data_IF_327712398681
#
_entry.id   IF_327712398681
#
_cell.length_a   1.000
_cell.length_b   1.000
_cell.length_c   1.000
_cell.angle_alpha   90.00
_cell.angle_beta   90.00
_cell.angle_gamma   90.00
#
_symmetry.space_group_name_H-M   'P 1'
#
loop_
_entity.id
_entity.type
_entity.pdbx_description
1 polymer ?
#
# COMPACT_ATOMS: atom_id res chain seq x y z
N UNK A 1 -0.46 -20.63 0.92
CA UNK A 1 -0.78 -20.34 -0.11
C UNK A 1 -2.50 -21.19 -0.48
N UNK A 2 -3.10 -20.30 -0.66
CA UNK A 2 -3.93 -21.19 -1.62
C UNK A 2 -4.11 -20.22 -3.27
N UNK A 3 -3.47 -21.41 -4.03
CA UNK A 3 -3.71 -20.76 -5.48
C UNK A 3 -4.78 -21.55 -6.02
N UNK A 4 -5.96 -21.00 -6.72
CA UNK A 4 -7.26 -21.65 -7.45
C UNK A 4 -7.05 -21.30 -8.61
N UNK A 5 -6.78 -22.41 -9.49
CA UNK A 5 -6.80 -22.31 -11.11
C UNK A 5 -8.13 -22.18 -11.30
N UNK A 6 -9.22 -21.87 -11.60
CA UNK A 6 -10.22 -21.99 -12.23
C UNK A 6 -10.25 -22.44 -14.00
N UNK A 7 -11.22 -23.73 -14.40
CA UNK A 7 -10.49 -23.81 -16.10
C UNK A 7 -11.70 -23.34 -16.59
N UNK A 8 -12.43 -22.29 -16.35
CA UNK A 8 -13.14 -21.86 -17.13
C UNK A 8 -12.75 -20.81 -18.12
N UNK A 9 -13.57 -20.36 -19.42
CA UNK A 9 -13.15 -19.56 -20.15
C UNK A 9 -14.06 -18.41 -20.13
N UNK A 10 -13.18 -17.03 -19.85
CA UNK A 10 -12.01 -16.89 -19.58
C UNK A 10 -11.32 -17.56 -18.19
N UNK A 11 -9.86 -17.73 -18.64
CA UNK A 11 -9.20 -18.35 -17.30
C UNK A 11 -8.79 -17.55 -15.89
N UNK A 12 -9.61 -17.69 -14.81
CA UNK A 12 -9.46 -17.14 -13.71
C UNK A 12 -8.33 -17.21 -12.60
N UNK A 13 -7.74 -16.61 -11.70
CA UNK A 13 -6.86 -17.27 -11.09
C UNK A 13 -7.24 -16.16 -9.67
N UNK A 14 -7.55 -16.75 -8.64
CA UNK A 14 -7.74 -16.81 -7.44
C UNK A 14 -6.47 -16.68 -6.29
N UNK A 15 -6.33 -15.42 -5.60
CA UNK A 15 -5.12 -15.61 -4.59
C UNK A 15 -5.72 -15.48 -3.30
N UNK A 16 -5.30 -16.24 -2.62
CA UNK A 16 -5.53 -16.32 -1.00
C UNK A 16 -3.92 -15.88 0.01
N UNK A 17 -4.45 -14.74 0.98
CA UNK A 17 -3.27 -14.40 1.97
C UNK A 17 -2.90 -15.93 3.07
N UNK A 18 -1.72 -16.18 2.55
CA UNK A 18 -1.07 -17.07 3.56
C UNK A 18 -1.85 -17.25 5.12
N UNK A 19 -1.82 -17.71 6.18
CA UNK A 19 -1.61 -17.15 7.76
C UNK A 19 -0.70 -16.23 7.94
N UNK A 20 0.63 -16.24 7.35
CA UNK A 20 1.96 -15.36 7.32
C UNK A 20 1.42 -14.21 7.46
N UNK A 21 0.89 -14.02 5.50
CA UNK A 21 0.11 -12.67 4.90
C UNK A 21 -0.87 -12.12 5.60
N UNK A 22 -1.70 -13.26 6.55
CA UNK A 22 -2.54 -12.57 7.38
C UNK A 22 -1.75 -11.64 8.60
N UNK A 23 -1.05 -12.12 9.06
CA UNK A 23 -0.14 -11.60 10.56
C UNK A 23 0.36 -10.39 9.92
N UNK A 24 1.06 -10.23 9.06
CA UNK A 24 1.60 -9.20 8.55
C UNK A 24 0.69 -8.55 8.23
N UNK A 25 -0.70 -8.64 7.22
CA UNK A 25 -1.49 -7.53 7.80
C UNK A 25 -2.50 -7.09 8.56
N UNK A 26 -1.93 -7.97 9.60
CA UNK A 26 -2.66 -7.02 11.15
C UNK A 26 -1.55 -6.35 11.71
N UNK A 27 -0.31 -6.38 11.34
CA UNK A 27 0.60 -5.75 12.21
C UNK A 27 0.92 -4.45 12.12
N UNK A 28 1.55 -3.55 12.80
CA UNK A 28 1.33 -2.10 13.00
C UNK A 28 2.07 -1.34 12.28
N UNK A 29 2.09 -1.95 10.66
CA UNK A 29 3.28 -0.84 9.84
C UNK A 29 1.99 0.15 9.15
N UNK A 30 1.03 0.12 9.16
CA UNK A 30 -0.14 0.86 9.24
C UNK A 30 0.28 2.35 9.40
N UNK A 31 0.00 2.69 10.92
CA UNK A 31 0.67 3.59 11.75
C UNK A 31 2.16 4.72 11.35
N UNK A 32 2.76 3.48 10.65
CA UNK A 32 4.02 4.32 10.24
C UNK A 32 3.63 4.70 8.92
N UNK A 33 3.31 4.58 8.23
CA UNK A 33 2.31 5.02 6.81
C UNK A 33 1.99 6.40 6.88
N UNK A 34 0.76 6.04 7.91
CA UNK A 34 -0.46 7.31 8.16
C UNK A 34 0.27 8.52 8.89
N UNK A 35 1.18 8.58 9.94
CA UNK A 35 2.14 9.61 10.45
C UNK A 35 2.88 10.03 9.52
N UNK A 36 3.44 9.17 8.74
CA UNK A 36 4.47 10.08 7.82
C UNK A 36 3.94 10.89 6.50
N UNK A 37 2.93 10.68 6.48
CA UNK A 37 1.74 11.90 5.05
C UNK A 37 1.86 12.84 5.22
N UNK A 38 1.81 13.45 6.81
CA UNK A 38 1.66 14.90 7.01
C UNK A 38 3.11 15.62 6.95
N UNK A 39 4.34 14.88 6.94
CA UNK A 39 5.63 15.56 6.90
C UNK A 39 6.05 15.41 5.37
N UNK A 40 5.52 14.35 4.78
CA UNK A 40 5.84 14.59 3.28
C UNK A 40 4.60 15.46 2.92
N UNK A 41 3.48 16.16 3.12
CA UNK A 41 2.77 16.50 3.00
C UNK A 41 3.64 18.26 3.03
N UNK A 42 4.21 18.39 4.07
CA UNK A 42 4.48 19.41 4.80
C UNK A 42 5.72 19.99 3.66
N UNK A 43 6.93 19.30 3.27
CA UNK A 43 7.95 19.19 2.61
C UNK A 43 7.26 19.34 1.07
N UNK A 44 6.35 18.58 0.45
CA UNK A 44 5.85 19.36 -0.74
C UNK A 44 5.40 21.07 -0.63
N UNK A 45 4.44 21.27 0.39
CA UNK A 45 4.04 22.55 0.52
C UNK A 45 5.34 23.65 0.35
N UNK A 46 6.50 23.23 1.03
CA UNK A 46 7.62 24.31 1.20
C UNK A 46 8.08 24.44 -0.08
N UNK A 47 8.06 23.18 -0.83
CA UNK A 47 9.14 23.04 -2.21
C UNK A 47 8.29 24.31 -3.45
N UNK A 48 6.83 23.80 -3.43
CA UNK A 48 6.22 24.71 -4.09
C UNK A 48 6.36 26.44 -3.75
N UNK A 49 6.63 27.12 -2.65
CA UNK A 49 6.76 27.88 -2.01
C UNK A 49 8.11 28.27 -2.40
N UNK A 50 8.85 27.58 -2.09
CA UNK A 50 10.20 28.38 -3.49
C UNK A 50 10.43 28.11 -4.47
N UNK A 51 9.44 27.30 -5.12
CA UNK A 51 9.58 27.33 -6.91
C UNK A 51 8.68 28.82 -6.81
N UNK A 52 7.95 29.14 -6.58
CA UNK A 52 6.61 30.12 -6.46
C UNK A 52 7.57 31.84 -6.23
N UNK A 53 8.59 31.78 -5.67
CA UNK A 53 9.44 32.64 -5.06
C UNK A 53 11.02 33.27 -6.14
N UNK A 54 10.90 32.36 -6.53
CA UNK A 54 12.29 31.83 -7.83
C UNK A 54 11.87 32.39 -9.42
#
# INVERSE_FOLDING_TARGET
MKRTDYKEVPPRVDYSLTPLGRSLAKAPRAALFVGHGAEVSRVFAERETWNANR
#
